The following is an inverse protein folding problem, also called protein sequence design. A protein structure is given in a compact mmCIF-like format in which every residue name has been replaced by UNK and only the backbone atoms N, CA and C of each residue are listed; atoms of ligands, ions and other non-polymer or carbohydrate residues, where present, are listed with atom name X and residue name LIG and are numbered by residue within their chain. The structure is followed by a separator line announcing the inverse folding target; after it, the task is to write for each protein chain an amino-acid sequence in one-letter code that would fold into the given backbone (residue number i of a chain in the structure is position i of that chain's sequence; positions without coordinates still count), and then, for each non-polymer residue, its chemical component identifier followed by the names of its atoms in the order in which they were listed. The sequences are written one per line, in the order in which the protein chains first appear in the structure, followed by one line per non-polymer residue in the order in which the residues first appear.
data_IF_029444605152
#
_entry.id   IF_029444605152
#
_cell.length_a   1.000
_cell.length_b   1.000
_cell.length_c   1.000
_cell.angle_alpha   90.00
_cell.angle_beta   90.00
_cell.angle_gamma   90.00
#
_symmetry.space_group_name_H-M   'P 1'
#
loop_
_entity.id
_entity.type
_entity.pdbx_description
1 polymer ?
#
# COMPACT_ATOMS: atom_id res chain seq x y z
N UNK A 1 -26.66 12.77 11.73
CA UNK A 1 -28.22 11.93 11.56
C UNK A 1 -28.67 11.50 12.21
N UNK A 2 -29.67 10.76 12.42
CA UNK A 2 -30.38 10.01 13.48
C UNK A 2 -30.32 8.47 12.11
N UNK A 3 -30.57 7.53 13.07
CA UNK A 3 -30.53 6.40 11.97
C UNK A 3 -31.75 6.04 10.95
N UNK A 4 -32.87 7.10 11.42
CA UNK A 4 -34.04 6.35 9.93
C UNK A 4 -33.79 7.59 8.79
N UNK A 5 -33.04 8.51 9.43
CA UNK A 5 -32.25 9.69 8.22
C UNK A 5 -31.53 9.37 7.35
N UNK A 6 -30.67 8.49 8.12
CA UNK A 6 -29.99 7.43 7.29
C UNK A 6 -29.73 6.13 6.37
N UNK A 7 -31.08 5.46 7.05
CA UNK A 7 -31.76 4.39 6.21
C UNK A 7 -32.47 5.29 4.87
N UNK A 8 -33.54 6.47 5.13
CA UNK A 8 -34.08 7.11 4.22
C UNK A 8 -32.67 7.73 3.05
N UNK A 9 -31.86 8.19 3.47
CA UNK A 9 -30.89 8.72 2.46
C UNK A 9 -30.76 7.39 1.73
N UNK A 10 -30.20 6.24 2.44
CA UNK A 10 -29.40 5.00 1.39
C UNK A 10 -30.87 4.59 0.66
N UNK A 11 -32.44 4.84 0.67
CA UNK A 11 -33.05 4.78 0.07
C UNK A 11 -33.07 5.17 -0.92
N UNK A 12 -33.31 6.58 -0.87
CA UNK A 12 -32.99 7.71 -2.02
C UNK A 12 -31.34 7.20 -3.11
N UNK A 13 -30.61 6.97 -2.90
CA UNK A 13 -29.33 6.34 -3.65
C UNK A 13 -29.77 5.74 -4.50
N UNK A 14 -30.55 4.67 -3.67
CA UNK A 14 -31.30 3.26 -4.77
C UNK A 14 -31.97 3.47 -5.63
N UNK A 15 -32.85 4.82 -5.20
CA UNK A 15 -34.00 5.19 -6.61
C UNK A 15 -33.47 6.17 -7.47
N UNK A 16 -32.33 6.94 -7.13
CA UNK A 16 -31.29 7.51 -8.04
C UNK A 16 -30.81 6.52 -8.99
N UNK A 17 -29.91 5.40 -8.34
CA UNK A 17 -29.42 4.54 -9.31
C UNK A 17 -30.64 3.97 -10.49
N UNK A 18 -31.46 3.61 -9.88
CA UNK A 18 -32.91 3.02 -10.83
C UNK A 18 -32.91 3.73 -11.80
N UNK A 19 -33.21 4.97 -11.49
CA UNK A 19 -33.65 5.96 -12.85
C UNK A 19 -32.12 6.56 -13.37
N UNK A 20 -31.14 6.47 -13.15
CA UNK A 20 -29.82 7.19 -13.56
C UNK A 20 -29.18 6.06 -13.73
N UNK A 21 -29.18 5.08 -14.61
CA UNK A 21 -28.13 3.71 -15.00
C UNK A 21 -27.05 4.17 -15.09
N UNK A 22 -27.82 5.00 -17.09
CA UNK A 22 -26.31 5.71 -17.40
C UNK A 22 -25.47 6.49 -17.10
N UNK A 23 -26.07 7.09 -15.84
CA UNK A 23 -24.87 8.46 -15.64
C UNK A 23 -23.82 7.50 -14.60
N UNK A 24 -24.34 6.14 -13.79
CA UNK A 24 -23.56 5.62 -12.77
C UNK A 24 -22.79 5.35 -13.78
N UNK A 25 -22.85 4.60 -15.01
CA UNK A 25 -21.95 3.70 -15.67
C UNK A 25 -20.94 4.28 -16.55
N UNK A 26 -21.69 5.73 -16.80
CA UNK A 26 -20.28 6.99 -16.98
C UNK A 26 -19.42 7.06 -15.93
N UNK A 27 -19.92 7.26 -14.65
CA UNK A 27 -19.33 7.61 -13.29
C UNK A 27 -18.11 6.62 -13.08
N UNK A 28 -18.87 5.17 -13.24
CA UNK A 28 -17.84 4.01 -12.60
C UNK A 28 -16.88 3.93 -13.54
N UNK A 29 -17.14 3.77 -15.19
CA UNK A 29 -16.30 3.66 -16.72
C UNK A 29 -15.02 4.66 -15.82
N UNK A 30 -15.36 6.20 -15.54
CA UNK A 30 -14.28 7.28 -15.46
C UNK A 30 -13.57 6.70 -13.92
N UNK A 31 -14.18 6.30 -13.32
CA UNK A 31 -13.24 5.78 -11.89
C UNK A 31 -12.20 4.50 -12.32
N UNK A 32 -12.79 3.78 -13.13
CA UNK A 32 -11.65 2.37 -13.77
C UNK A 32 -11.00 2.54 -14.78
N UNK A 33 -11.24 3.94 -15.28
CA UNK A 33 -10.28 4.54 -16.63
C UNK A 33 -8.67 4.40 -15.87
N UNK A 34 -7.65 3.99 -16.43
CA UNK A 34 -6.41 4.19 -16.63
C UNK A 34 -5.73 5.77 -16.36
N UNK A 35 -6.59 6.50 -17.04
CA UNK A 35 -5.82 7.61 -17.04
C UNK A 35 -6.33 8.82 -15.92
N UNK A 36 -6.74 8.34 -14.96
CA UNK A 36 -6.63 8.80 -13.45
C UNK A 36 -8.16 10.13 -13.19
N UNK A 37 -8.78 10.72 -14.73
CA UNK A 37 -9.48 11.29 -14.86
C UNK A 37 -10.77 11.13 -13.42
N UNK A 38 -11.64 10.24 -13.52
CA UNK A 38 -12.59 9.86 -12.26
C UNK A 38 -11.89 10.33 -10.89
N UNK A 39 -11.04 9.54 -10.39
CA UNK A 39 -10.07 10.11 -9.27
C UNK A 39 -9.64 11.75 -9.12
N UNK A 40 -9.18 12.19 -10.09
CA UNK A 40 -9.17 14.00 -10.24
C UNK A 40 -10.24 14.29 -9.75
N UNK A 41 -11.28 13.69 -10.57
CA UNK A 41 -12.65 14.92 -10.33
C UNK A 41 -13.07 14.86 -8.46
N UNK A 42 -13.01 13.35 -8.48
CA UNK A 42 -13.80 13.31 -6.54
C UNK A 42 -12.49 14.25 -6.07
N UNK A 43 -11.50 14.53 -6.35
CA UNK A 43 -10.34 15.20 -5.89
C UNK A 43 -10.77 16.59 -5.73
N UNK A 44 -10.86 17.18 -6.68
CA UNK A 44 -11.16 18.40 -6.63
C UNK A 44 -12.30 18.49 -6.33
N UNK A 45 -13.52 17.54 -6.26
CA UNK A 45 -14.84 18.27 -4.94
C UNK A 45 -14.89 18.06 -4.16
N UNK A 46 -13.79 17.36 -3.42
CA UNK A 46 -12.91 17.08 -2.13
C UNK A 46 -12.52 18.63 -1.64
N UNK A 47 -11.41 18.57 -2.63
CA UNK A 47 -10.96 20.60 -2.10
C UNK A 47 -11.74 21.22 -2.38
N UNK A 48 -12.92 21.29 -2.99
CA UNK A 48 -13.60 22.27 -3.26
C UNK A 48 -14.96 22.30 -1.91
N UNK A 49 -14.98 21.07 -1.63
CA UNK A 49 -15.65 21.25 -0.12
C UNK A 49 -15.12 21.31 1.11
N UNK A 50 -13.85 20.85 0.95
CA UNK A 50 -12.85 20.99 2.36
C UNK A 50 -12.17 21.83 2.21
N UNK A 51 -11.85 22.93 2.49
CA UNK A 51 -11.04 24.24 2.24
C UNK A 51 -9.55 24.04 2.84
N UNK A 52 -9.03 23.26 3.82
CA UNK A 52 -7.96 22.29 4.10
C UNK A 52 -7.42 21.37 3.36
N UNK A 53 -8.26 21.12 2.75
CA UNK A 53 -7.56 19.45 2.06
C UNK A 53 -6.60 19.17 1.42
N UNK A 54 -6.15 20.36 0.58
CA UNK A 54 -4.92 20.00 -0.22
C UNK A 54 -3.44 20.84 0.79
N UNK A 55 -3.88 20.81 2.02
CA UNK A 55 -2.93 21.03 3.32
C UNK A 55 -2.38 20.50 3.73
N UNK A 56 -3.85 19.79 4.04
CA UNK A 56 -3.79 18.44 4.85
C UNK A 56 -3.65 17.07 4.16
N UNK A 57 -3.83 16.98 2.66
CA UNK A 57 -2.87 15.99 1.95
C UNK A 57 -1.44 16.14 1.72
N UNK A 58 -1.18 17.00 1.39
CA UNK A 58 0.02 17.83 1.48
C UNK A 58 1.29 17.50 3.05
N UNK A 59 0.43 17.55 3.95
CA UNK A 59 0.84 17.27 5.46
C UNK A 59 1.24 16.05 5.82
N UNK A 60 0.10 14.90 5.41
CA UNK A 60 -0.10 13.66 5.58
C UNK A 60 0.93 12.87 4.47
N UNK A 61 1.34 13.54 3.25
CA UNK A 61 2.13 12.88 2.27
C UNK A 61 3.60 12.83 2.99
N UNK A 62 3.60 14.10 3.30
CA UNK A 62 5.07 14.67 4.45
C UNK A 62 5.19 13.76 5.36
N UNK A 63 4.46 13.25 5.83
CA UNK A 63 4.48 12.28 7.14
C UNK A 63 4.81 10.88 6.89
N UNK A 64 5.31 10.74 5.65
CA UNK A 64 5.68 9.57 4.68
C UNK A 64 4.66 8.23 4.94
N UNK A 65 3.61 8.04 6.08
CA UNK A 65 2.68 6.85 6.17
C UNK A 65 1.30 7.63 6.23
N UNK A 66 -0.07 6.38 5.91
CA UNK A 66 -0.97 6.90 6.13
C UNK A 66 -1.65 6.14 7.33
N UNK A 67 -1.42 6.12 8.12
CA UNK A 67 -2.21 5.06 9.35
C UNK A 67 -2.93 5.88 10.29
N UNK A 68 -3.41 7.10 9.95
CA UNK A 68 -4.35 7.73 10.28
C UNK A 68 -5.04 9.10 9.24
N UNK A 69 -6.32 9.37 9.35
CA UNK A 69 -6.83 10.79 8.14
C UNK A 69 -7.29 11.14 9.39
N UNK A 70 -7.42 11.50 11.30
CA UNK A 70 -8.53 12.26 11.75
C UNK A 70 -8.24 13.54 11.34
N UNK A 71 -7.36 14.05 10.86
CA UNK A 71 -7.14 15.63 11.13
C UNK A 71 -8.15 16.05 9.52
N UNK A 72 -8.37 14.91 8.70
CA UNK A 72 -9.16 15.33 7.74
C UNK A 72 -10.09 14.95 7.89
N UNK A 73 -10.97 13.72 8.70
CA UNK A 73 -12.12 13.33 8.60
C UNK A 73 -12.88 14.89 9.85
N UNK A 74 -11.87 15.01 10.61
CA UNK A 74 -11.65 17.01 11.34
C UNK A 74 -12.16 17.84 10.91
N UNK A 75 -11.68 18.02 9.52
CA UNK A 75 -11.69 18.83 8.41
C UNK A 75 -12.91 18.86 7.83
N UNK A 76 -13.49 18.10 7.54
CA UNK A 76 -14.38 17.13 6.59
C UNK A 76 -16.10 17.94 7.92
N UNK A 77 -15.68 17.40 8.73
CA UNK A 77 -16.46 17.47 10.00
C UNK A 77 -17.19 19.62 9.63
N UNK A 78 -15.86 20.09 10.09
CA UNK A 78 -15.94 21.66 10.64
C UNK A 78 -16.20 22.26 8.84
N UNK A 79 -16.47 21.52 8.37
CA UNK A 79 -16.84 21.66 6.71
C UNK A 79 -17.88 21.90 6.40
N UNK A 80 -18.65 20.88 7.50
CA UNK A 80 -20.14 20.48 6.89
C UNK A 80 -20.28 20.01 5.99
N UNK A 81 -19.19 18.84 5.63
CA UNK A 81 -19.41 17.60 4.52
C UNK A 81 -20.56 16.73 4.23
N UNK A 82 -21.07 16.72 5.21
CA UNK A 82 -22.57 15.46 4.96
C UNK A 82 -23.19 16.16 4.80
N UNK A 83 -23.61 17.42 5.38
CA UNK A 83 -24.41 18.23 5.19
C UNK A 83 -24.62 18.70 3.53
N UNK A 84 -23.37 19.22 2.94
CA UNK A 84 -23.26 19.80 2.08
C UNK A 84 -23.26 18.56 0.95
N UNK A 85 -23.12 17.22 0.92
CA UNK A 85 -23.34 16.28 0.29
C UNK A 85 -24.52 15.90 -0.05
N UNK A 86 -25.40 15.58 1.13
CA UNK A 86 -26.30 15.26 1.30
C UNK A 86 -27.56 16.26 0.33
N UNK A 87 -27.52 17.78 0.08
CA UNK A 87 -27.84 18.74 -0.06
C UNK A 87 -27.74 18.66 -1.37
N UNK A 88 -26.23 18.59 -1.88
CA UNK A 88 -25.63 17.98 -2.95
C UNK A 88 -26.50 16.82 -4.48
N UNK A 89 -26.76 16.04 -3.06
CA UNK A 89 -27.70 14.82 -4.14
C UNK A 89 -29.22 15.08 -3.88
N UNK A 90 -29.48 15.47 -3.17
CA UNK A 90 -31.27 16.26 -3.33
C UNK A 90 -31.52 16.65 -4.03
N UNK A 91 -30.57 17.96 -4.83
CA UNK A 91 -30.91 18.69 -5.76
C UNK A 91 -29.20 18.62 -6.44
N UNK A 92 -29.25 17.92 -7.78
CA UNK A 92 -27.97 17.60 -8.10
C UNK A 92 -28.14 19.25 -9.40
N UNK A 93 -27.02 19.35 -9.28
CA UNK A 93 -26.52 19.95 -10.66
C UNK A 93 -26.68 19.49 -12.16
N UNK A 94 -27.04 20.01 -13.27
CA UNK A 94 -27.21 19.25 -14.35
C UNK A 94 -25.92 18.14 -14.77
N UNK A 95 -24.58 18.06 -14.46
CA UNK A 95 -23.31 16.99 -14.25
C UNK A 95 -22.70 16.78 -12.80
N UNK A 96 -23.73 16.90 -12.18
CA UNK A 96 -23.41 16.71 -10.64
C UNK A 96 -22.91 14.91 -10.46
N UNK A 97 -21.55 14.84 -9.91
CA UNK A 97 -21.29 12.87 -9.87
C UNK A 97 -21.54 12.76 -8.67
N UNK A 98 -22.03 13.54 -7.69
CA UNK A 98 -21.94 13.31 -6.40
C UNK A 98 -23.09 12.10 -6.16
N UNK A 99 -24.33 12.44 -6.68
CA UNK A 99 -25.16 10.92 -6.29
C UNK A 99 -24.25 9.27 -6.98
N UNK A 100 -24.06 9.76 -7.88
CA UNK A 100 -23.37 8.22 -8.55
C UNK A 100 -21.84 8.09 -7.40
N UNK A 101 -21.52 8.71 -6.90
CA UNK A 101 -20.06 8.79 -6.28
C UNK A 101 -20.53 7.94 -4.87
N UNK A 102 -21.81 8.40 -4.65
CA UNK A 102 -22.32 8.23 -2.73
C UNK A 102 -22.83 6.87 -3.18
N UNK A 103 -23.35 6.47 -4.10
CA UNK A 103 -24.23 5.00 -4.42
C UNK A 103 -22.95 4.57 -4.49
N UNK A 104 -22.12 4.33 -5.23
CA UNK A 104 -20.91 3.56 -5.53
C UNK A 104 -19.99 3.38 -4.10
N UNK A 105 -20.23 4.38 -3.30
CA UNK A 105 -19.26 4.25 -2.29
C UNK A 105 -20.10 3.40 -1.05
N UNK A 106 -21.57 3.20 -1.15
CA UNK A 106 -22.20 2.43 -0.38
C UNK A 106 -22.38 1.82 -0.31
N UNK A 107 -22.88 1.23 -2.07
CA UNK A 107 -23.41 0.24 -3.10
C UNK A 107 -22.61 -0.77 -3.88
N UNK A 108 -21.44 0.01 -4.38
CA UNK A 108 -20.71 -0.34 -5.74
C UNK A 108 -19.20 -0.79 -4.82
N UNK A 109 -18.80 -1.52 -5.45
CA UNK A 109 -16.99 -2.07 -5.76
C UNK A 109 -16.54 -0.71 -5.25
N UNK A 110 -16.61 -0.06 -4.75
CA UNK A 110 -15.52 1.26 -4.79
C UNK A 110 -13.94 1.17 -3.99
N UNK A 111 -14.45 0.46 -2.47
CA UNK A 111 -13.16 0.12 -1.82
C UNK A 111 -12.41 -0.75 -2.50
N UNK A 112 -12.96 -1.91 -3.22
CA UNK A 112 -12.36 -2.94 -4.04
C UNK A 112 -11.25 -2.49 -4.95
N UNK A 113 -12.00 -1.57 -6.04
CA UNK A 113 -11.62 -0.93 -7.24
C UNK A 113 -10.63 0.05 -6.74
N UNK A 114 -10.42 0.91 -5.38
CA UNK A 114 -9.42 1.33 -4.91
C UNK A 114 -8.41 0.85 -4.55
N UNK A 115 -8.37 -0.15 -3.65
CA UNK A 115 -7.57 -1.06 -3.58
C UNK A 115 -6.75 -1.87 -4.78
N UNK A 116 -7.30 -2.61 -5.57
CA UNK A 116 -6.94 -2.71 -6.73
C UNK A 116 -6.21 -1.80 -7.46
N UNK A 117 -6.22 -0.50 -7.43
CA UNK A 117 -5.37 0.59 -8.76
C UNK A 117 -4.51 1.12 -7.29
N UNK A 118 -4.50 1.38 -6.14
CA UNK A 118 -3.25 0.78 -5.01
C UNK A 118 -2.23 0.13 -5.56
N UNK A 119 -2.71 -1.07 -5.66
CA UNK A 119 -1.88 -2.57 -5.82
C UNK A 119 -1.48 -2.66 -7.47
N UNK A 120 -1.66 -2.10 -8.30
CA UNK A 120 -1.27 -1.67 -9.38
C UNK A 120 -0.16 -0.51 -9.59
N UNK A 121 -0.71 0.53 -8.65
CA UNK A 121 0.66 1.44 -8.92
C UNK A 121 1.48 0.81 -7.61
N UNK A 122 1.21 0.34 -6.53
CA UNK A 122 2.57 -0.35 -6.05
C UNK A 122 3.49 -1.38 -7.10
N UNK A 123 2.66 -1.93 -7.30
CA UNK A 123 3.26 -2.83 -8.39
C UNK A 123 4.45 -2.41 -9.55
N UNK A 124 3.82 -0.73 -9.65
CA UNK A 124 4.57 0.07 -11.08
C UNK A 124 5.86 0.31 -10.58
N UNK A 125 7.01 -0.29 -12.28
CA UNK A 125 8.02 0.00 -12.18
C UNK A 125 8.72 1.70 -12.10
N UNK A 126 7.31 2.55 -12.22
CA UNK A 126 7.97 3.88 -11.96
C UNK A 126 7.39 4.56 -10.41
N UNK A 127 7.07 3.74 -9.38
CA UNK A 127 7.27 4.35 -8.18
C UNK A 127 8.83 3.78 -7.48
N UNK A 128 9.04 5.02 -6.66
CA UNK A 128 9.90 4.68 -5.43
C UNK A 128 9.33 4.00 -4.78
N UNK A 129 10.34 3.84 -3.81
CA UNK A 129 10.05 2.75 -2.59
C UNK A 129 9.13 3.65 -1.59
N UNK A 130 9.79 4.80 -1.02
CA UNK A 130 8.43 5.87 -0.21
C UNK A 130 6.97 5.66 -0.99
N UNK A 131 7.19 5.86 -2.22
CA UNK A 131 5.93 6.11 -2.80
C UNK A 131 4.89 4.37 -2.47
N UNK A 132 5.81 3.39 -3.05
CA UNK A 132 5.18 2.15 -2.29
C UNK A 132 4.72 1.51 -1.44
N UNK A 133 4.98 2.35 -0.12
CA UNK A 133 5.27 2.37 1.19
C UNK A 133 3.63 3.15 1.53
N UNK A 134 3.43 4.19 0.71
CA UNK A 134 2.22 4.83 0.81
C UNK A 134 1.36 4.62 0.46
N UNK A 135 1.90 4.05 -0.87
CA UNK A 135 0.26 2.81 -1.01
C UNK A 135 -0.37 1.71 -0.51
N UNK A 136 0.86 1.21 -0.22
CA UNK A 136 0.85 -0.24 1.35
C UNK A 136 -0.12 0.37 2.75
N UNK A 137 0.03 1.77 3.17
CA UNK A 137 -0.23 2.51 4.03
C UNK A 137 -1.73 3.03 3.75
N UNK A 138 -2.19 3.58 2.61
CA UNK A 138 -3.41 3.49 1.59
C UNK A 138 -3.97 2.15 1.46
N UNK A 139 -3.93 1.55 1.01
CA UNK A 139 -4.65 0.21 0.97
C UNK A 139 -4.89 -0.13 2.61
N UNK A 140 -4.07 -0.61 3.20
CA UNK A 140 -4.44 -0.78 4.93
C UNK A 140 -5.53 0.15 5.51
N UNK A 141 -5.54 1.20 4.97
CA UNK A 141 -6.37 2.09 5.87
C UNK A 141 -7.77 2.27 5.13
N UNK A 142 -7.59 1.71 3.67
CA UNK A 142 -8.86 1.80 2.98
C UNK A 142 -10.09 0.26 3.39
N UNK A 143 -9.13 -0.73 3.41
CA UNK A 143 -9.46 -2.10 4.50
C UNK A 143 -10.04 -1.77 5.51
N UNK A 144 -9.61 -1.39 6.37
CA UNK A 144 -9.79 -1.00 7.71
C UNK A 144 -10.90 -0.05 7.75
N UNK A 145 -10.37 0.72 7.28
CA UNK A 145 -12.01 1.88 7.49
C UNK A 145 -13.42 1.08 6.99
N UNK A 146 -13.38 0.81 5.59
CA UNK A 146 -14.44 -0.11 5.18
C UNK A 146 -15.17 -1.08 5.74
N UNK A 147 -14.19 -2.27 7.18
CA UNK A 147 -14.67 -2.58 7.90
C UNK A 147 -15.13 -2.03 9.48
N UNK A 148 -14.62 -0.74 9.63
CA UNK A 148 -15.23 0.05 10.59
C UNK A 148 -16.31 0.54 10.54
N UNK A 149 -16.48 1.16 9.50
CA UNK A 149 -17.55 1.78 9.24
C UNK A 149 -18.78 0.46 8.65
N UNK A 150 -18.96 -0.87 8.68
CA UNK A 150 -19.43 -1.33 8.93
C UNK A 150 -20.03 -1.72 7.13
N UNK A 151 -19.24 -1.08 5.99
CA UNK A 151 -19.46 -0.90 4.78
C UNK A 151 -19.14 -2.32 3.53
N UNK A 152 -18.22 -3.19 4.21
CA UNK A 152 -17.67 -4.10 3.75
C UNK A 152 -17.06 -5.39 5.31
N UNK A 153 -17.29 -6.28 5.53
CA UNK A 153 -16.91 -7.86 6.16
C UNK A 153 -15.08 -8.10 5.93
N UNK A 154 -14.68 -8.98 6.80
CA UNK A 154 -13.33 -9.54 6.36
C UNK A 154 -13.59 -10.45 5.51
N UNK A 155 -15.11 -10.92 5.51
CA UNK A 155 -15.32 -12.51 4.01
C UNK A 155 -15.49 -11.58 2.91
N UNK A 156 -15.89 -10.62 3.02
CA UNK A 156 -15.66 -9.71 1.13
C UNK A 156 -14.53 -9.48 0.72
N UNK A 157 -13.71 -9.39 1.62
CA UNK A 157 -12.14 -8.87 1.35
C UNK A 157 -11.51 -10.25 0.90
N UNK A 158 -11.84 -11.10 1.60
CA UNK A 158 -10.75 -12.84 1.77
C UNK A 158 -12.02 -13.01 0.47
N UNK A 159 -12.80 -13.01 0.12
CA UNK A 159 -13.35 -13.21 -0.99
C UNK A 159 -13.43 -12.52 -2.79
N UNK A 160 -12.81 -11.35 -2.11
CA UNK A 160 -12.19 -9.90 -3.12
C UNK A 160 -10.83 -10.76 -3.29
N UNK A 161 -9.84 -11.05 -2.78
CA UNK A 161 -8.41 -11.26 -2.61
C UNK A 161 -9.02 -12.35 -3.31
N UNK A 162 -9.35 -13.42 -3.28
CA UNK A 162 -9.46 -14.89 -3.82
C UNK A 162 -9.65 -14.59 -5.42
N UNK A 163 -11.16 -13.62 -5.63
CA UNK A 163 -11.36 -13.51 -7.29
C UNK A 163 -10.37 -12.63 -7.69
N UNK A 164 -9.02 -11.93 -7.50
CA UNK A 164 -8.18 -11.12 -7.89
C UNK A 164 -7.07 -12.23 -8.04
N UNK A 165 -6.50 -13.61 -7.08
CA UNK A 165 -5.78 -13.92 -7.38
C UNK A 165 -6.26 -15.12 -8.75
N UNK A 166 -7.59 -15.88 -8.81
CA UNK A 166 -8.22 -16.38 -9.47
C UNK A 166 -7.92 -15.69 -11.01
N UNK A 167 -8.31 -13.54 -11.61
CA UNK A 167 -8.04 -13.90 -12.19
C UNK A 167 -6.27 -13.61 -12.85
N UNK A 168 -5.67 -13.77 -11.99
CA UNK A 168 -4.53 -13.46 -12.53
C UNK A 168 -3.89 -15.21 -12.72
N UNK A 169 -4.51 -15.99 -12.11
CA UNK A 169 -4.16 -17.04 -12.65
C UNK A 169 -4.53 -18.03 -13.78
N UNK A 170 -3.94 -19.05 -14.23
CA UNK A 170 -4.35 -19.90 -15.49
C UNK A 170 -5.49 -20.66 -15.13
N UNK A 171 -6.05 -20.43 -13.62
CA UNK A 171 -7.44 -21.71 -13.30
C UNK A 171 -8.73 -21.19 -13.56
N UNK A 172 -8.46 -19.91 -14.07
CA UNK A 172 -10.20 -19.50 -14.33
C UNK A 172 -11.46 -20.52 -15.13
N UNK A 173 -10.74 -21.38 -15.87
CA UNK A 173 -11.48 -22.23 -16.19
C UNK A 173 -12.21 -23.50 -14.99
N UNK A 174 -10.95 -24.08 -14.62
CA UNK A 174 -11.25 -24.73 -13.41
C UNK A 174 -12.44 -24.18 -12.24
N UNK A 175 -12.20 -22.80 -12.22
CA UNK A 175 -13.22 -22.19 -11.18
C UNK A 175 -14.24 -22.27 -11.67
N UNK A 176 -14.96 -21.53 -12.88
CA UNK A 176 -15.85 -21.75 -13.52
C UNK A 176 -16.72 -22.89 -13.77
N UNK A 177 -16.26 -24.07 -13.73
CA UNK A 177 -16.39 -25.39 -13.67
C UNK A 177 -16.84 -25.96 -12.30
N UNK A 178 -16.24 -25.67 -11.38
CA UNK A 178 -16.70 -25.65 -10.01
C UNK A 178 -16.02 -26.62 -9.63
N UNK A 179 -14.60 -27.07 -10.02
CA UNK A 179 -13.81 -28.66 -10.06
C UNK A 179 -12.36 -27.96 -9.70
N UNK A 180 -12.38 -26.63 -8.80
CA UNK A 180 -11.05 -26.53 -8.01
C UNK A 180 -11.32 -27.65 -7.14
N UNK A 181 -10.14 -28.62 -6.78
CA UNK A 181 -9.47 -28.99 -6.09
C UNK A 181 -9.45 -28.20 -4.59
N UNK A 182 -10.00 -28.83 -3.44
CA UNK A 182 -9.98 -27.80 -2.01
C UNK A 182 -8.74 -28.33 -1.31
N UNK A 183 -7.37 -27.99 -2.12
CA UNK A 183 -6.65 -27.82 -2.29
C UNK A 183 -5.75 -26.08 -3.13
N UNK A 184 -6.18 -25.62 -1.82
CA UNK A 184 -5.51 -24.20 -1.50
C UNK A 184 -6.02 -23.51 -0.38
N UNK A 185 -6.91 -24.03 0.54
CA UNK A 185 -7.29 -23.45 1.40
C UNK A 185 -6.18 -24.11 2.62
N UNK A 186 -5.05 -23.16 2.52
CA UNK A 186 -3.96 -22.82 3.60
C UNK A 186 -2.98 -24.30 3.45
N UNK A 187 -1.95 -23.47 3.01
CA UNK A 187 -0.61 -23.63 3.52
C UNK A 187 -0.81 -23.80 4.86
N UNK A 188 -1.39 -24.20 5.41
CA UNK A 188 -0.94 -24.88 7.36
C UNK A 188 0.37 -24.36 6.71
N UNK A 189 1.20 -23.37 7.21
CA UNK A 189 2.41 -23.87 7.62
C UNK A 189 2.40 -24.48 8.68
N UNK A 190 2.92 -25.63 9.04
CA UNK A 190 3.09 -26.55 10.02
C UNK A 190 4.24 -25.93 10.48
N UNK A 191 4.51 -25.80 11.76
CA UNK A 191 4.78 -25.76 12.58
C UNK A 191 6.55 -26.24 12.94
N UNK A 192 6.92 -27.01 11.22
CA UNK A 192 8.09 -27.71 11.38
C UNK A 192 9.52 -26.67 10.74
N UNK A 193 10.33 -26.49 11.34
CA UNK A 193 11.61 -25.95 10.55
C UNK A 193 11.76 -26.88 9.38
N UNK A 194 11.99 -26.32 8.35
CA UNK A 194 13.19 -26.86 7.39
C UNK A 194 14.03 -25.65 7.71
N UNK A 195 15.08 -25.58 8.36
CA UNK A 195 16.55 -24.41 8.10
C UNK A 195 17.02 -24.85 6.92
N UNK A 196 16.46 -24.33 5.66
CA UNK A 196 17.14 -24.09 4.55
C UNK A 196 17.59 -22.61 4.28
N UNK A 197 18.79 -22.47 4.85
CA UNK A 197 19.13 -21.27 5.00
C UNK A 197 19.20 -21.14 3.39
N UNK A 198 18.83 -20.04 2.83
CA UNK A 198 18.79 -19.50 1.53
C UNK A 198 20.25 -19.01 1.13
N UNK A 199 20.80 -19.10 -0.25
CA UNK A 199 22.17 -18.62 0.00
C UNK A 199 21.79 -16.99 -0.58
N UNK A 200 23.06 -16.41 -0.24
CA UNK A 200 22.45 -15.08 -0.80
C UNK A 200 22.25 -14.76 -1.94
N UNK A 201 23.07 -15.44 -3.06
CA UNK A 201 22.52 -15.12 -4.16
C UNK A 201 20.98 -15.98 -4.35
N UNK A 202 21.05 -16.94 -4.03
CA UNK A 202 19.06 -16.91 -3.92
C UNK A 202 18.25 -15.65 -3.85
N UNK A 203 18.54 -14.88 -3.03
CA UNK A 203 18.07 -13.78 -2.56
C UNK A 203 18.17 -13.06 -3.73
N UNK A 204 19.19 -12.54 -5.00
CA UNK A 204 18.98 -11.80 -5.67
C UNK A 204 18.03 -11.62 -6.90
N UNK A 205 17.75 -10.82 -7.27
CA UNK A 205 16.46 -10.22 -8.67
C UNK A 205 17.08 -10.74 -9.73
N UNK A 206 16.87 -10.95 -10.78
CA UNK A 206 16.84 -11.37 -11.67
C UNK A 206 17.57 -9.57 -12.45
N UNK A 207 16.91 -8.71 -11.95
CA UNK A 207 17.24 -7.19 -12.37
C UNK A 207 19.01 -7.35 -11.99
N UNK A 208 19.55 -7.90 -10.73
CA UNK A 208 21.07 -7.87 -11.00
C UNK A 208 21.99 -8.58 -12.15
N UNK A 209 21.68 -7.79 -12.54
CA UNK A 209 22.65 -7.99 -14.14
C UNK A 209 24.25 -8.87 -14.00
N UNK A 210 25.26 -8.76 -12.90
CA UNK A 210 26.34 -9.54 -12.20
C UNK A 210 25.91 -9.78 -10.97
N UNK A 211 25.40 -10.72 -10.55
CA UNK A 211 25.65 -11.20 -8.81
C UNK A 211 27.00 -11.29 -8.42
N UNK A 212 27.76 -11.63 -8.74
CA UNK A 212 29.10 -12.54 -8.10
C UNK A 212 30.12 -11.04 -8.18
N UNK A 213 29.85 -9.77 -8.70
CA UNK A 213 30.42 -8.22 -8.33
C UNK A 213 29.45 -7.80 -7.44
N UNK A 214 28.08 -7.81 -7.25
CA UNK A 214 27.43 -7.31 -6.14
C UNK A 214 27.64 -8.17 -5.04
N UNK A 215 27.75 -8.88 -4.81
CA UNK A 215 28.08 -9.76 -3.43
C UNK A 215 29.33 -9.66 -3.12
N UNK A 216 30.39 -9.36 -3.86
CA UNK A 216 31.50 -8.96 -3.81
C UNK A 216 31.62 -7.22 -3.17
N UNK A 217 31.07 -6.61 -3.43
CA UNK A 217 30.66 -4.97 -3.08
C UNK A 217 30.18 -4.90 -1.86
N UNK A 218 28.94 -5.84 -1.37
CA UNK A 218 28.36 -6.43 -0.52
C UNK A 218 30.00 -6.49 0.48
N UNK A 219 30.53 -7.66 0.31
CA UNK A 219 31.44 -7.80 1.01
C UNK A 219 32.28 -6.54 1.60
N UNK A 220 33.17 -6.01 0.70
CA UNK A 220 33.88 -4.78 0.87
C UNK A 220 33.03 -3.67 1.52
N UNK A 221 31.42 -3.79 1.35
CA UNK A 221 30.71 -2.55 2.29
C UNK A 221 30.99 -3.19 3.71
N UNK A 222 30.69 -4.54 4.24
CA UNK A 222 30.33 -5.18 5.04
C UNK A 222 32.13 -5.29 6.29
N UNK A 223 33.05 -5.08 5.28
CA UNK A 223 34.41 -4.79 5.96
C UNK A 223 34.38 -3.72 6.52
N UNK A 224 34.05 -2.61 5.71
CA UNK A 224 34.15 -1.15 6.42
C UNK A 224 33.21 -0.82 7.59
N UNK A 225 31.72 -1.17 7.17
CA UNK A 225 30.65 -0.80 7.99
C UNK A 225 29.66 -2.34 8.25
N UNK A 226 29.55 -2.70 9.48
CA UNK A 226 28.49 -3.68 10.13
C UNK A 226 28.01 -3.60 10.95
N UNK A 227 27.71 -2.36 11.71
CA UNK A 227 26.54 -1.91 12.44
C UNK A 227 25.36 -2.45 12.12
N UNK A 228 24.33 -2.67 13.43
CA UNK A 228 23.01 -2.71 13.28
C UNK A 228 22.59 -1.95 12.35
N UNK A 229 23.04 -0.48 12.39
CA UNK A 229 22.34 0.07 11.61
C UNK A 229 22.92 0.30 10.39
N UNK A 230 23.88 0.12 9.73
CA UNK A 230 25.00 -0.12 8.70
C UNK A 230 23.94 -1.57 7.59
N UNK A 231 23.97 -2.26 8.32
CA UNK A 231 23.32 -3.71 7.78
C UNK A 231 21.93 -3.28 7.37
N UNK A 232 21.04 -2.49 8.11
CA UNK A 232 19.81 -2.12 7.71
C UNK A 232 20.11 -1.20 6.84
N UNK A 233 20.78 -0.12 6.34
CA UNK A 233 20.45 0.43 5.41
C UNK A 233 20.62 0.05 4.33
N UNK A 234 21.83 -0.86 4.33
CA UNK A 234 22.66 -2.14 3.06
C UNK A 234 21.02 -2.23 2.85
N UNK A 235 20.44 -3.07 3.51
CA UNK A 235 19.13 -3.78 2.94
C UNK A 235 18.22 -3.06 2.57
N UNK A 236 17.91 -1.75 3.33
CA UNK A 236 17.41 -0.59 2.54
C UNK A 236 17.89 -0.30 1.45
N UNK A 237 19.03 -0.15 1.03
CA UNK A 237 19.60 0.03 -0.14
C UNK A 237 19.30 -1.05 -1.54
N UNK A 238 19.23 -2.15 -1.32
CA UNK A 238 19.04 -3.22 -1.80
C UNK A 238 17.91 -3.56 -2.59
N UNK A 239 16.77 -2.98 -1.60
CA UNK A 239 15.61 -3.08 -1.64
C UNK A 239 15.32 -2.47 -2.76
N UNK A 240 15.62 -1.26 -2.65
CA UNK A 240 15.17 0.28 -3.53
C UNK A 240 16.03 -0.26 -4.42
N UNK A 241 16.94 -0.23 -5.08
CA UNK A 241 17.57 -1.01 -5.96
C UNK A 241 17.23 -2.45 -6.93
N UNK A 242 15.86 -2.69 -6.07
CA UNK A 242 15.35 -4.38 -6.41
C UNK A 242 15.80 -4.96 -6.54
N UNK A 243 17.39 -5.18 -5.89
CA UNK A 243 18.35 -5.96 -6.11
C UNK A 243 18.34 -7.72 -5.01
N UNK A 244 16.68 -7.42 -4.45
CA UNK A 244 16.65 -8.69 -3.65
C UNK A 244 15.33 -9.49 -4.17
N UNK A 245 14.70 -10.40 -4.02
CA UNK A 245 13.69 -10.82 -4.57
C UNK A 245 12.56 -10.46 -2.93
N UNK A 246 11.41 -9.55 -3.87
CA UNK A 246 10.52 -9.46 -2.69
C UNK A 246 9.68 -10.36 -2.17
N UNK A 247 9.13 -10.32 -0.81
CA UNK A 247 9.97 -10.05 0.13
C UNK A 247 10.75 -11.03 1.13
N UNK A 248 11.97 -10.11 1.29
CA UNK A 248 13.07 -10.56 1.81
C UNK A 248 12.88 -10.06 3.42
N UNK A 249 12.85 -10.95 4.23
CA UNK A 249 12.41 -10.69 5.58
C UNK A 249 13.81 -10.37 5.83
N UNK A 250 14.27 -9.21 7.11
CA UNK A 250 15.86 -8.98 7.61
C UNK A 250 16.53 -10.48 8.53
N UNK A 251 15.19 -11.60 8.87
CA UNK A 251 15.89 -12.71 9.47
C UNK A 251 16.93 -13.86 8.41
N UNK A 252 16.13 -14.13 7.15
CA UNK A 252 16.94 -14.78 6.04
C UNK A 252 17.78 -14.27 5.20
N UNK A 253 17.58 -12.93 5.33
CA UNK A 253 18.74 -11.80 4.81
C UNK A 253 20.21 -11.64 5.73
N UNK A 254 19.62 -11.45 7.10
CA UNK A 254 21.20 -11.60 7.81
C UNK A 254 21.80 -12.90 8.36
N UNK A 255 20.95 -14.03 7.67
CA UNK A 255 21.09 -15.69 7.92
C UNK A 255 21.89 -15.77 6.80
N UNK A 256 21.76 -15.33 5.61
CA UNK A 256 22.55 -15.67 4.61
C UNK A 256 23.82 -14.44 4.48
N UNK A 257 23.75 -13.31 4.90
CA UNK A 257 25.37 -12.82 5.09
C UNK A 257 26.09 -13.33 6.15
N UNK A 258 25.74 -14.36 7.56
CA UNK A 258 26.30 -14.98 8.16
C UNK A 258 27.11 -15.68 7.92
N UNK A 259 26.42 -16.42 6.68
CA UNK A 259 26.84 -17.71 6.09
C UNK A 259 27.45 -17.31 5.05
N UNK A 260 27.95 -16.58 4.22
CA UNK A 260 28.72 -15.64 3.38
C UNK A 260 30.12 -15.22 3.50
N UNK A 261 29.78 -14.08 4.64
CA UNK A 261 30.97 -13.40 5.00
C UNK A 261 31.52 -13.61 6.82
N UNK A 262 30.68 -14.62 7.40
CA UNK A 262 31.01 -14.84 8.77
C UNK A 262 31.87 -15.53 9.38
N UNK A 263 33.15 -15.99 8.43
CA UNK A 263 34.12 -16.53 8.53
C UNK A 263 35.19 -14.99 8.80
N UNK A 264 34.73 -13.97 8.21
CA UNK A 264 35.70 -13.15 8.23
C UNK A 264 35.29 -11.46 8.97
N UNK A 265 33.88 -11.58 9.28
CA UNK A 265 33.14 -10.64 9.28
C UNK A 265 32.43 -10.70 10.83
N UNK A 266 32.17 -10.11 11.91
CA UNK A 266 30.90 -11.09 12.74
C UNK A 266 29.87 -9.60 13.01
N UNK A 267 28.80 -10.94 11.90
CA UNK A 267 27.42 -9.97 11.72
C UNK A 267 26.67 -10.16 13.10
N UNK A 268 25.88 -9.01 13.30
CA UNK A 268 25.48 -8.60 14.42
C UNK A 268 24.12 -9.30 14.28
N UNK A 269 23.64 -9.83 15.75
CA UNK A 269 22.43 -9.89 15.81
C UNK A 269 20.95 -9.15 15.41
N UNK A 270 19.87 -9.82 14.87
CA UNK A 270 18.70 -10.24 14.19
C UNK A 270 18.12 -9.34 14.35
N UNK A 271 17.81 -9.32 15.84
CA UNK A 271 16.80 -8.25 16.52
C UNK A 271 17.04 -6.61 16.63
N UNK A 272 18.45 -6.33 16.71
CA UNK A 272 18.89 -5.00 16.90
C UNK A 272 19.14 -4.41 15.27
N UNK A 273 19.34 -5.48 14.16
CA UNK A 273 18.86 -5.07 12.90
C UNK A 273 17.93 -4.53 12.20
N UNK A 274 16.35 -5.46 12.95
CA UNK A 274 15.33 -5.64 12.99
C UNK A 274 14.75 -4.27 13.88
N UNK A 275 15.35 -3.35 14.89
CA UNK A 275 14.98 -2.20 15.35
C UNK A 275 15.38 -1.00 14.83
N UNK A 276 16.91 -0.80 14.13
CA UNK A 276 17.54 0.10 13.41
C UNK A 276 16.84 0.05 12.17
N UNK A 277 16.89 -0.76 11.23
CA UNK A 277 15.84 -1.11 9.87
C UNK A 277 14.00 -0.42 10.23
N UNK A 278 13.65 -0.90 11.48
CA UNK A 278 12.18 -0.12 11.78
C UNK A 278 12.33 1.36 12.00
N UNK A 279 13.58 1.87 12.59
CA UNK A 279 13.54 3.19 12.87
C UNK A 279 13.94 4.02 11.72
N UNK A 280 14.63 3.57 10.74
CA UNK A 280 14.42 3.96 9.29
C UNK A 280 13.56 3.69 8.31
N UNK A 281 12.83 3.03 8.68
CA UNK A 281 11.67 3.33 7.83
C UNK A 281 10.01 3.03 8.41
N UNK A 282 10.17 3.85 9.66
CA UNK A 282 8.74 3.50 9.86
C UNK A 282 8.62 5.54 10.31
N UNK A 283 7.26 5.45 9.72
CA UNK A 283 6.92 6.96 10.20
C UNK A 283 6.98 7.83 11.48
N UNK A 284 7.18 8.94 11.54
CA UNK A 284 7.14 10.14 12.34
C UNK A 284 6.31 9.18 14.03
N UNK A 285 6.51 8.82 14.79
CA UNK A 285 5.69 9.09 16.33
C UNK A 285 6.71 9.72 16.62
N UNK A 286 6.10 10.62 16.90
CA UNK A 286 6.84 12.33 18.21
C UNK A 286 7.97 12.18 18.83
N UNK A 287 9.39 12.44 18.11
CA UNK A 287 10.33 13.11 18.76
C UNK A 287 11.21 13.20 17.92
N UNK A 288 11.60 12.46 17.13
CA UNK A 288 13.13 12.90 15.78
C UNK A 288 13.23 13.91 15.16
N UNK A 289 14.01 14.63 15.25
CA UNK A 289 13.87 15.64 14.02
C UNK A 289 14.34 15.37 12.68
N UNK A 290 13.55 15.93 12.14
CA UNK A 290 13.16 16.02 10.27
C UNK A 290 15.29 15.83 9.82
N UNK A 291 15.87 16.58 10.85
CA UNK A 291 17.35 17.20 9.95
C UNK A 291 17.87 15.94 9.91
N UNK A 292 17.97 14.79 11.08
CA UNK A 292 18.54 13.11 10.88
C UNK A 292 18.47 12.61 10.04
N UNK A 293 17.16 13.02 9.37
CA UNK A 293 16.80 12.16 8.09
C UNK A 293 17.48 12.32 6.75
N UNK A 294 17.59 13.18 7.06
CA UNK A 294 18.44 14.11 5.56
C UNK A 294 19.54 13.48 5.51
N UNK A 295 20.35 13.14 6.58
CA UNK A 295 21.75 12.36 7.07
C UNK A 295 21.24 11.12 6.11
N UNK A 296 19.94 10.42 6.67
CA UNK A 296 20.39 9.12 6.73
C UNK A 296 20.19 8.91 4.82
N UNK A 297 19.31 9.44 4.26
CA UNK A 297 18.57 9.28 2.74
C UNK A 297 19.99 9.69 1.79
N UNK A 298 20.96 10.38 2.00
CA UNK A 298 21.84 11.03 1.71
C UNK A 298 23.12 9.68 1.95
N UNK A 299 23.14 9.27 3.18
CA UNK A 299 24.19 7.68 3.42
C UNK A 299 23.57 6.85 2.51
N UNK A 300 22.10 6.02 2.86
CA UNK A 300 21.43 5.27 1.84
C UNK A 300 21.42 5.62 0.28
N UNK A 301 21.67 6.87 0.17
CA UNK A 301 22.02 7.24 -1.73
C UNK A 301 23.59 6.45 -2.18
N UNK A 302 24.17 7.38 -1.43
CA UNK A 302 25.63 6.77 -1.69
C UNK A 302 26.10 5.38 -1.57
N UNK A 303 25.52 4.51 -0.67
CA UNK A 303 25.19 3.53 -0.62
C UNK A 303 24.78 2.54 -2.04
N UNK A 304 24.08 3.39 -2.54
CA UNK A 304 23.10 2.55 -3.84
C UNK A 304 24.22 2.54 -4.71
N UNK A 305 24.36 4.11 -4.61
CA UNK A 305 25.42 4.42 -6.29
C UNK A 305 27.02 3.54 -6.00
N UNK A 306 27.49 3.00 -4.82
CA UNK A 306 28.84 2.21 -4.72
C UNK A 306 28.21 0.95 -5.30
N UNK A 307 26.70 0.45 -4.90
CA UNK A 307 26.70 -0.84 -5.05
C UNK A 307 25.86 -1.00 -6.88
N UNK A 308 25.94 0.15 -7.29
CA UNK A 308 25.01 0.19 -8.88
C UNK A 308 26.61 0.59 -9.78
N UNK A 309 27.14 1.12 -8.92
CA UNK A 309 28.55 1.13 -10.16
C UNK A 309 29.09 -0.24 -10.67
#
# INVERSE_FOLDING_TARGET
MGHEEYEAFKAKLREWMDTHPDEYAAFEEAMNARDYAGYQSVIFQAMSLIPRYRRLMSDKANEGLFEHVDEIEQAAQESHLAENLIRRCEQPDKDSTIPAMLYWLYFGKSFERMVERCEELRRSPDLGFLQKMTMSATIKLLISRSIKLELRTKQDWDAHREAMRLAESDRVLEWAAGTLPAEDAGVKREPGRPSTTKSLMDMFSPAVTHPDELRQKIGEYLTKKHTQTDIARLKIALDELRYLVVPTNIKPFRDALQAEYGSDIRIVHERGIQEAYSRLTEPLLIGSTVSSRGGEALIIREIKDFLSQ
#
